data_IF_448427887008
#
_entry.id   IF_448427887008
#
_cell.length_a   1.000
_cell.length_b   1.000
_cell.length_c   1.000
_cell.angle_alpha   90.00
_cell.angle_beta   90.00
_cell.angle_gamma   90.00
#
_symmetry.space_group_name_H-M   'P 1'
#
loop_
_entity.id
_entity.type
_entity.pdbx_description
1 polymer ?
#
# COMPACT_ATOMS: atom_id res chain seq x y z
N UNK A 1 4.70 -21.13 1.55
CA UNK A 1 5.06 -20.48 2.53
C UNK A 1 4.02 -19.42 2.87
N UNK A 2 3.17 -19.54 4.19
CA UNK A 2 2.24 -18.39 4.46
C UNK A 2 2.65 -16.88 3.96
N UNK A 3 1.85 -16.09 3.57
CA UNK A 3 2.19 -14.95 3.23
C UNK A 3 2.59 -14.29 3.88
N UNK A 4 3.78 -13.24 3.83
CA UNK A 4 4.65 -12.72 4.61
C UNK A 4 3.83 -11.72 5.54
N UNK A 5 2.78 -11.14 4.89
CA UNK A 5 2.23 -10.05 5.76
C UNK A 5 0.51 -11.06 6.24
N UNK A 6 0.10 -10.34 8.01
CA UNK A 6 -1.22 -10.78 8.44
C UNK A 6 -1.98 -9.55 7.54
N UNK A 7 -3.08 -10.01 7.46
CA UNK A 7 -4.42 -9.18 7.56
C UNK A 7 -4.84 -8.70 8.71
N UNK A 8 -5.60 -7.61 8.54
CA UNK A 8 -6.43 -6.84 9.27
C UNK A 8 -7.48 -7.48 10.38
N UNK A 9 -7.44 -7.96 11.40
CA UNK A 9 -8.93 -8.01 11.91
C UNK A 9 -10.26 -7.01 11.80
N UNK A 10 -11.19 -7.09 10.78
CA UNK A 10 -12.04 -6.29 10.25
C UNK A 10 -12.70 -5.95 11.75
N UNK A 11 -12.88 -4.87 11.97
CA UNK A 11 -13.74 -4.52 13.07
C UNK A 11 -15.16 -4.85 12.92
N UNK A 12 -15.56 -4.82 14.53
CA UNK A 12 -17.06 -5.13 14.14
C UNK A 12 -17.80 -3.80 13.77
N UNK A 13 -19.62 -4.72 12.90
CA UNK A 13 -20.11 -2.96 12.79
C UNK A 13 -20.66 -3.08 11.88
N UNK A 14 -22.02 -2.27 11.36
CA UNK A 14 -22.54 -2.14 9.81
C UNK A 14 -22.00 -1.18 9.05
N UNK A 15 -22.37 -1.40 7.64
CA UNK A 15 -21.86 -0.15 6.72
C UNK A 15 -22.71 0.69 6.73
N UNK A 16 -23.90 0.31 6.97
CA UNK A 16 -25.26 0.92 7.31
C UNK A 16 -24.90 2.03 8.00
N UNK A 17 -24.02 1.82 9.23
CA UNK A 17 -23.99 2.84 10.56
C UNK A 17 -22.74 4.07 10.58
N UNK A 18 -23.18 5.28 9.98
CA UNK A 18 -21.70 5.96 9.33
C UNK A 18 -21.27 5.98 10.13
N UNK A 19 -21.11 6.05 11.73
CA UNK A 19 -20.24 5.96 12.57
C UNK A 19 -18.89 4.81 12.46
N UNK A 20 -20.21 3.75 12.45
CA UNK A 20 -18.77 2.41 11.79
C UNK A 20 -18.11 2.19 10.63
N UNK A 21 -19.15 3.12 9.84
CA UNK A 21 -18.53 2.30 8.51
C UNK A 21 -17.19 3.39 8.28
N UNK A 22 -17.04 4.40 8.58
CA UNK A 22 -15.27 4.98 8.76
C UNK A 22 -14.40 3.62 8.92
N UNK A 23 -14.09 2.97 10.10
CA UNK A 23 -13.38 2.47 10.66
C UNK A 23 -13.51 0.37 10.11
N UNK A 24 -14.88 0.24 9.24
CA UNK A 24 -14.86 -0.61 8.91
C UNK A 24 -14.19 -0.62 7.13
N UNK A 25 -14.25 0.57 6.27
CA UNK A 25 -14.22 1.30 4.73
C UNK A 25 -12.14 1.16 5.22
N UNK A 26 -12.05 1.64 6.28
CA UNK A 26 -10.42 2.02 6.28
C UNK A 26 -9.71 0.29 6.75
N UNK A 27 -10.41 -0.86 7.63
CA UNK A 27 -9.72 -1.61 7.52
C UNK A 27 -10.22 -2.49 6.33
N UNK A 28 -10.76 -2.22 5.29
CA UNK A 28 -10.88 -3.26 4.11
C UNK A 28 -10.07 -2.86 3.15
N UNK A 29 -9.89 -1.09 2.95
CA UNK A 29 -8.97 -0.78 2.05
C UNK A 29 -7.48 -1.05 2.76
N UNK A 30 -6.76 -1.00 3.63
CA UNK A 30 -5.78 -1.62 4.36
C UNK A 30 -5.66 -3.24 3.85
N UNK A 31 -6.38 -3.57 3.67
CA UNK A 31 -6.66 -5.60 3.72
C UNK A 31 -6.19 -5.73 2.03
N UNK A 32 -7.04 -4.50 1.58
CA UNK A 32 -6.35 -3.96 -0.36
C UNK A 32 -4.99 -4.38 -0.49
N UNK A 33 -4.63 -3.17 0.35
CA UNK A 33 -2.89 -3.34 -0.13
C UNK A 33 -2.04 -3.94 0.61
N UNK A 34 -2.13 -4.84 1.53
CA UNK A 34 -1.99 -5.76 2.63
C UNK A 34 -1.98 -7.12 1.11
N UNK A 35 -3.32 -7.79 0.52
CA UNK A 35 -3.20 -8.45 -0.21
C UNK A 35 -2.64 -8.31 -1.29
N UNK A 36 -2.47 -7.30 -1.99
CA UNK A 36 -1.77 -6.73 -3.15
C UNK A 36 0.04 -7.00 -2.49
N UNK A 37 0.18 -6.28 -2.06
CA UNK A 37 1.68 -7.03 -1.48
C UNK A 37 1.73 -8.38 -1.20
N UNK A 38 1.16 -9.12 -0.31
CA UNK A 38 1.23 -10.48 -0.65
C UNK A 38 0.79 -11.34 -1.96
N UNK A 39 0.55 -10.46 -2.95
CA UNK A 39 0.40 -11.09 -4.21
C UNK A 39 1.20 -10.83 -4.98
N UNK A 40 2.07 -9.67 -4.92
CA UNK A 40 3.64 -9.53 -5.71
C UNK A 40 4.45 -10.30 -5.30
N UNK A 41 4.67 -10.43 -3.80
CA UNK A 41 5.55 -11.28 -3.21
C UNK A 41 5.61 -12.75 -3.28
N UNK A 42 4.11 -13.89 -3.65
CA UNK A 42 4.45 -14.53 -3.94
C UNK A 42 4.28 -15.14 -5.48
N UNK A 43 3.79 -14.32 -6.76
CA UNK A 43 4.13 -13.96 -8.04
C UNK A 43 5.23 -14.09 -8.63
N UNK A 44 6.35 -13.58 -7.72
CA UNK A 44 7.64 -12.73 -8.44
C UNK A 44 8.54 -13.51 -8.89
N UNK A 45 8.62 -15.29 -8.43
CA UNK A 45 9.06 -16.29 -9.35
C UNK A 45 8.68 -16.92 -10.24
N UNK A 46 7.17 -16.61 -10.48
CA UNK A 46 6.04 -17.65 -11.28
C UNK A 46 6.02 -16.44 -12.82
N UNK A 47 6.23 -15.11 -12.58
CA UNK A 47 5.62 -14.19 -14.16
C UNK A 47 6.96 -14.84 -15.07
N UNK A 48 6.48 -15.00 -16.23
CA UNK A 48 7.36 -15.17 -17.03
C UNK A 48 7.64 -13.93 -17.87
N UNK A 49 8.66 -14.05 -18.93
CA UNK A 49 9.21 -12.75 -19.66
C UNK A 49 7.93 -12.13 -20.59
N UNK A 50 6.91 -12.66 -21.08
CA UNK A 50 6.00 -12.40 -21.95
C UNK A 50 4.90 -12.02 -21.09
N UNK A 51 4.74 -12.13 -19.91
CA UNK A 51 4.13 -11.50 -18.30
C UNK A 51 4.52 -9.98 -18.03
N UNK A 52 6.23 -10.12 -18.18
CA UNK A 52 6.47 -8.55 -17.38
C UNK A 52 6.02 -7.61 -16.94
N UNK A 53 5.41 -7.17 -18.18
CA UNK A 53 5.00 -6.07 -18.41
C UNK A 53 3.40 -6.06 -18.01
N UNK A 54 2.71 -6.70 -17.85
CA UNK A 54 1.74 -7.67 -17.14
C UNK A 54 1.46 -7.23 -15.84
N UNK A 55 2.48 -7.65 -15.33
CA UNK A 55 2.97 -7.62 -13.84
C UNK A 55 3.52 -6.49 -13.80
N UNK A 56 4.48 -5.94 -14.17
CA UNK A 56 4.84 -4.19 -13.48
C UNK A 56 3.22 -3.61 -13.73
N UNK A 57 2.60 -3.47 -14.24
CA UNK A 57 1.09 -2.63 -14.64
C UNK A 57 0.42 -2.81 -13.45
N UNK A 58 0.52 -4.20 -12.91
CA UNK A 58 -0.19 -5.04 -11.73
C UNK A 58 0.25 -4.09 -10.48
N UNK A 59 1.94 -3.78 -10.45
CA UNK A 59 2.33 -3.32 -9.20
C UNK A 59 2.34 -2.00 -9.70
N UNK A 60 2.20 -1.02 -11.01
CA UNK A 60 2.10 0.32 -10.66
C UNK A 60 0.68 0.90 -10.01
N UNK A 61 -0.04 0.00 -10.63
CA UNK A 61 -2.07 0.16 -10.24
C UNK A 61 -2.00 -0.06 -8.77
N UNK A 62 -1.23 -0.62 -7.81
CA UNK A 62 -1.33 -0.82 -6.17
C UNK A 62 -0.63 0.76 -5.80
N UNK A 63 0.62 1.19 -6.83
CA UNK A 63 1.31 2.33 -6.15
C UNK A 63 0.63 3.19 -6.11
N UNK A 64 -0.10 3.65 -7.57
CA UNK A 64 -1.54 4.54 -7.93
C UNK A 64 -2.27 4.48 -6.97
N UNK A 65 -3.44 3.87 -6.53
CA UNK A 65 -4.27 3.49 -5.42
C UNK A 65 -3.52 3.80 -4.22
N UNK A 66 -2.72 3.35 -3.81
CA UNK A 66 -2.24 3.88 -2.66
C UNK A 66 -2.00 5.31 -2.41
N UNK A 67 -1.12 5.67 -3.54
CA UNK A 67 -0.61 7.07 -3.38
C UNK A 67 -2.22 7.90 -3.23
N UNK A 68 -3.08 7.42 -4.19
CA UNK A 68 -4.36 7.96 -4.32
C UNK A 68 -5.06 7.95 -2.80
N UNK A 69 -4.99 7.20 -2.17
CA UNK A 69 -5.40 6.50 -0.81
C UNK A 69 -4.95 8.04 0.46
N UNK A 70 -3.73 8.00 0.39
CA UNK A 70 -2.98 8.95 1.38
C UNK A 70 -2.80 10.39 0.88
N UNK A 71 -3.16 10.58 0.22
CA UNK A 71 -3.55 11.94 -0.82
C UNK A 71 -5.19 12.40 -0.18
N UNK A 72 -6.10 11.56 -0.36
CA UNK A 72 -7.08 11.83 0.47
C UNK A 72 -7.14 12.14 1.49
N UNK A 73 -6.17 10.89 2.47
CA UNK A 73 -5.96 11.61 3.94
C UNK A 73 -5.76 13.05 4.42
N UNK A 74 -4.58 13.16 3.39
CA UNK A 74 -3.79 14.44 3.90
C UNK A 74 -4.22 15.50 3.83
N UNK A 75 -5.03 15.76 2.41
CA UNK A 75 -5.74 16.30 1.85
C UNK A 75 -6.92 17.37 2.48
N UNK A 76 -7.71 15.75 2.92
CA UNK A 76 -8.76 15.92 3.34
C UNK A 76 -9.42 15.55 4.48
N UNK A 77 -9.13 14.10 4.95
CA UNK A 77 -9.75 13.59 5.97
C UNK A 77 -8.62 13.87 7.44
N UNK A 78 -7.72 13.91 6.77
CA UNK A 78 -6.90 14.73 8.30
C UNK A 78 -7.02 16.17 8.52
N UNK A 79 -7.05 16.74 8.10
CA UNK A 79 -7.65 18.50 8.27
C UNK A 79 -8.86 18.75 8.68
N UNK A 80 -9.77 17.50 8.34
CA UNK A 80 -11.17 18.06 8.58
C UNK A 80 -10.72 16.92 10.41
N UNK A 81 -10.47 15.87 10.52
CA UNK A 81 -10.18 15.69 11.67
C UNK A 81 -9.40 16.39 12.75
N UNK A 82 -8.22 17.15 12.34
CA UNK A 82 -7.73 18.14 13.40
C UNK A 82 -8.82 19.45 13.85
N UNK A 83 -9.72 19.43 13.07
CA UNK A 83 -10.68 20.43 13.02
C UNK A 83 -11.87 20.02 14.53
N UNK A 84 -12.25 18.94 14.64
CA UNK A 84 -12.14 18.03 16.08
C UNK A 84 -11.36 17.66 17.14
N UNK A 85 -10.30 16.95 16.84
CA UNK A 85 -9.19 16.83 17.62
C UNK A 85 -8.25 17.37 18.18
N UNK A 86 -7.80 18.62 17.46
CA UNK A 86 -7.08 19.50 17.83
C UNK A 86 -6.44 20.17 16.59
N UNK A 87 -4.89 20.71 16.48
CA UNK A 87 -4.09 20.80 15.50
C UNK A 87 -3.25 20.34 16.06
N UNK A 88 -2.32 19.40 15.14
CA UNK A 88 -1.29 18.13 15.19
C UNK A 88 -1.82 16.47 15.54
N UNK A 89 -3.04 16.51 15.56
CA UNK A 89 -3.80 15.25 16.13
C UNK A 89 -3.51 13.86 14.83
N UNK A 90 -3.15 14.52 13.85
CA UNK A 90 -2.50 13.43 13.03
C UNK A 90 -1.49 13.54 12.67
N UNK A 91 -0.43 13.81 12.83
CA UNK A 91 0.90 14.46 12.97
C UNK A 91 1.91 12.86 12.47
N UNK A 92 0.83 12.10 13.49
CA UNK A 92 2.13 10.58 13.88
C UNK A 92 1.59 9.62 12.41
N UNK A 93 0.03 10.12 12.10
CA UNK A 93 -0.34 9.33 10.63
C UNK A 93 0.60 9.65 9.19
N UNK A 94 0.73 11.44 9.31
CA UNK A 94 1.75 11.97 8.46
C UNK A 94 2.97 11.46 8.13
N UNK A 95 3.63 11.43 9.36
CA UNK A 95 4.84 10.84 9.92
C UNK A 95 5.28 8.88 9.39
N UNK A 96 4.07 8.51 9.64
CA UNK A 96 4.35 7.20 9.20
C UNK A 96 4.17 6.84 7.61
N UNK A 97 3.58 7.94 7.00
CA UNK A 97 3.22 8.01 5.49
C UNK A 97 4.71 8.62 5.10
N UNK A 98 5.23 9.47 5.36
CA UNK A 98 6.63 9.71 5.21
C UNK A 98 7.95 8.74 5.72
N UNK A 99 7.56 7.93 6.13
CA UNK A 99 8.78 6.28 6.67
C UNK A 99 8.94 5.67 5.79
N UNK A 100 7.66 5.20 4.83
CA UNK A 100 7.99 4.58 3.37
C UNK A 100 8.45 5.39 2.07
N UNK A 101 8.20 7.06 1.84
CA UNK A 101 8.32 7.40 0.91
C UNK A 101 9.50 6.99 -0.05
N UNK A 102 10.36 6.75 0.67
CA UNK A 102 11.61 6.55 -0.26
C UNK A 102 11.91 4.88 -0.62
N UNK A 103 11.45 4.12 -0.17
CA UNK A 103 11.52 2.37 -0.18
C UNK A 103 9.96 2.68 -1.60
N UNK A 104 8.82 3.18 -1.29
CA UNK A 104 7.72 3.44 -2.71
C UNK A 104 8.35 4.03 -3.61
N UNK A 105 8.77 4.95 -3.86
CA UNK A 105 9.46 6.05 -4.78
C UNK A 105 10.06 4.65 -5.49
N UNK A 106 11.88 4.02 -4.80
CA UNK A 106 12.12 3.14 -5.63
C UNK A 106 11.03 2.25 -6.01
N UNK A 107 10.45 1.61 -5.13
CA UNK A 107 9.62 0.30 -6.07
C UNK A 107 8.83 0.79 -7.63
N UNK A 108 7.97 2.22 -6.94
CA UNK A 108 7.40 2.55 -8.25
C UNK A 108 8.42 2.82 -9.76
N UNK A 109 9.17 3.25 -9.48
CA UNK A 109 10.27 3.91 -10.13
C UNK A 109 10.76 2.40 -11.06
N UNK A 110 10.75 1.50 -10.10
CA UNK A 110 11.64 0.51 -11.02
C UNK A 110 10.52 -0.31 -12.07
N UNK A 111 9.38 -0.29 -11.54
CA UNK A 111 8.13 -0.95 -11.83
C UNK A 111 7.90 -0.40 -13.43
N UNK A 112 8.25 1.41 -13.12
CA UNK A 112 8.02 1.94 -14.52
C UNK A 112 9.01 1.39 -15.60
N UNK A 113 10.53 1.46 -15.10
CA UNK A 113 11.00 1.26 -16.00
C UNK A 113 11.27 -0.26 -16.82
N UNK A 114 10.54 -1.50 -16.04
CA UNK A 114 10.27 -2.22 -15.84
C UNK A 114 8.79 -2.46 -17.20
N UNK A 115 7.87 -1.88 -16.95
CA UNK A 115 7.00 -1.43 -18.00
C UNK A 115 7.24 -0.55 -19.27
N UNK A 116 7.91 0.42 -18.97
CA UNK A 116 8.80 0.58 -20.82
C UNK A 116 9.62 0.30 -20.93
N UNK A 117 10.01 -0.89 -20.99
CA UNK A 117 11.48 -1.67 -21.34
C UNK A 117 12.60 -0.89 -21.25
N UNK A 118 12.61 -0.48 -19.97
CA UNK A 118 13.91 0.06 -19.64
C UNK A 118 14.69 -0.51 -18.75
N UNK A 119 14.00 -1.69 -17.91
CA UNK A 119 14.25 -2.80 -17.23
C UNK A 119 14.22 -3.96 -17.25
N UNK A 120 14.94 -4.50 -17.20
CA UNK A 120 14.62 -6.40 -17.20
C UNK A 120 14.23 -7.25 -16.13
N UNK A 121 13.03 -7.82 -16.57
CA UNK A 121 12.88 -8.02 -14.99
C UNK A 121 13.33 -9.27 -14.09
N UNK A 122 13.23 -8.73 -13.31
CA UNK A 122 14.07 -9.98 -12.04
C UNK A 122 13.19 -10.33 -10.97
N UNK A 123 12.95 -11.53 -10.32
CA UNK A 123 12.15 -11.60 -9.48
C UNK A 123 12.73 -11.37 -7.93
N UNK A 124 13.92 -11.53 -8.00
CA UNK A 124 15.27 -11.33 -6.79
C UNK A 124 14.92 -9.27 -6.86
N UNK A 125 15.04 -8.83 -7.64
CA UNK A 125 14.97 -7.27 -7.54
C UNK A 125 13.32 -7.09 -6.87
N UNK A 126 12.39 -7.97 -7.63
CA UNK A 126 10.77 -7.65 -6.88
C UNK A 126 10.94 -7.80 -5.48
N UNK A 127 11.78 -8.94 -5.28
CA UNK A 127 11.62 -9.53 -3.62
C UNK A 127 12.15 -8.30 -2.81
N UNK A 128 13.53 -8.06 -3.22
CA UNK A 128 13.95 -6.96 -2.67
C UNK A 128 12.99 -5.67 -2.18
N UNK A 129 12.56 -5.38 -3.32
CA UNK A 129 11.84 -3.56 -3.33
C UNK A 129 10.80 -4.23 -2.93
N UNK A 130 9.82 -4.93 -2.65
CA UNK A 130 8.28 -5.51 -1.84
C UNK A 130 8.74 -5.85 -0.42
N UNK A 131 9.72 -6.41 -0.03
CA UNK A 131 10.43 -6.58 1.62
C UNK A 131 10.67 -5.36 2.05
N UNK A 132 11.57 -3.99 1.22
CA UNK A 132 11.66 -2.98 1.66
C UNK A 132 10.77 -2.09 2.08
N UNK A 133 9.73 -2.09 0.99
CA UNK A 133 8.26 -1.39 1.18
C UNK A 133 7.75 -1.99 2.26
N UNK A 134 7.47 -3.62 2.14
CA UNK A 134 5.99 -3.99 2.89
C UNK A 134 6.14 -3.89 4.42
N UNK A 135 7.33 -4.04 4.91
CA UNK A 135 7.50 -4.06 6.68
C UNK A 135 6.90 -2.81 6.95
N UNK A 136 7.42 -1.70 6.42
CA UNK A 136 7.15 -0.38 6.77
C UNK A 136 5.76 0.07 6.92
N UNK A 137 5.24 -0.37 5.82
CA UNK A 137 3.94 -0.09 4.86
C UNK A 137 2.70 -0.66 5.86
N UNK A 138 3.16 -2.23 6.33
CA UNK A 138 1.88 -3.14 6.67
C UNK A 138 2.12 -2.21 8.49
N UNK A 139 3.12 -1.92 9.26
CA UNK A 139 3.42 -1.51 10.16
C UNK A 139 2.42 -0.35 10.21
N UNK A 140 2.56 0.86 9.73
CA UNK A 140 1.76 1.77 9.55
C UNK A 140 -0.06 1.97 9.36
N UNK A 141 -0.40 0.27 8.28
CA UNK A 141 -1.84 0.20 8.05
C UNK A 141 -2.78 -0.35 8.98
N UNK A 142 -1.70 -0.87 10.21
CA UNK A 142 -2.11 -2.03 11.26
C UNK A 142 -2.25 -0.95 12.71
N UNK A 143 -1.43 -0.11 12.77
CA UNK A 143 -1.52 1.36 13.71
C UNK A 143 -3.17 1.81 14.02
#
# INVERSE_FOLDING_TARGET
MPFPWSLIVMPPGDFDEPHERQAIEMAAVHNMFIRALNAIHAQADTIRDDQAKDFAFFCLSFCEMLHHHHDIEESMAFPFFETKLGAGAMSDNVSQHRAFDASFSSFQSWFQDVYDGKATYSASVVLEKVDALGDILVLHLTD
#
